data_IF_327162028474
#
_entry.id   IF_327162028474
#
_cell.length_a   1.000
_cell.length_b   1.000
_cell.length_c   1.000
_cell.angle_alpha   90.00
_cell.angle_beta   90.00
_cell.angle_gamma   90.00
#
_symmetry.space_group_name_H-M   'P 1'
#
loop_
_entity.id
_entity.type
_entity.pdbx_description
1 polymer ?
#
# COMPACT_ATOMS: atom_id res chain seq x y z
N UNK A 1 -19.04 -1.46 17.44
CA UNK A 1 -18.07 -1.54 16.46
C UNK A 1 -17.97 -2.56 15.98
N UNK A 2 -17.76 -2.78 14.37
CA UNK A 2 -17.33 -4.11 13.67
C UNK A 2 -17.02 -3.63 12.73
N UNK A 3 -15.21 -4.65 12.77
CA UNK A 3 -14.66 -4.29 11.40
C UNK A 3 -14.31 -5.70 10.85
N UNK A 4 -13.87 -5.58 9.56
CA UNK A 4 -14.35 -6.47 8.39
C UNK A 4 -12.19 -6.36 7.91
N UNK A 5 -11.49 -7.35 7.52
CA UNK A 5 -10.55 -7.40 7.25
C UNK A 5 -10.44 -8.42 5.99
N UNK A 6 -9.68 -7.98 4.90
CA UNK A 6 -9.40 -8.42 3.52
C UNK A 6 -8.00 -8.45 3.32
N UNK A 7 -7.70 -10.13 3.24
CA UNK A 7 -6.46 -10.10 2.36
C UNK A 7 -6.34 -9.92 1.41
N UNK A 8 -5.65 -9.44 0.15
CA UNK A 8 -5.53 -8.87 -1.04
C UNK A 8 -4.58 -9.29 -1.24
N UNK A 9 -4.13 -10.59 -2.44
CA UNK A 9 -3.12 -11.30 -2.91
C UNK A 9 -2.71 -10.23 -3.60
N UNK A 10 -1.26 -9.84 -3.30
CA UNK A 10 -0.30 -9.11 -4.22
C UNK A 10 1.10 -9.33 -4.43
N UNK A 11 1.49 -9.09 -5.42
CA UNK A 11 2.89 -9.85 -6.37
C UNK A 11 3.15 -11.63 -5.93
N UNK A 12 4.05 -12.09 -5.85
CA UNK A 12 4.16 -13.62 -5.95
C UNK A 12 3.90 -14.40 -4.40
N UNK A 13 3.87 -13.54 -3.50
CA UNK A 13 3.67 -14.16 -1.93
C UNK A 13 3.40 -12.97 -0.78
N UNK A 14 3.19 -11.68 -0.86
CA UNK A 14 2.64 -10.75 0.10
C UNK A 14 0.92 -10.58 -0.43
N UNK A 15 1.09 -10.05 0.76
CA UNK A 15 -0.78 -9.47 0.85
C UNK A 15 -0.71 -8.28 1.34
N UNK A 16 -1.69 -7.57 0.80
CA UNK A 16 -2.13 -6.37 1.27
C UNK A 16 -3.70 -6.46 2.41
N UNK A 17 -3.81 -5.39 3.20
CA UNK A 17 -5.14 -5.57 3.74
C UNK A 17 -6.27 -4.51 3.61
N UNK A 18 -6.98 -4.39 3.24
CA UNK A 18 -7.97 -3.75 3.45
C UNK A 18 -8.84 -3.74 5.10
N UNK A 19 -8.54 -2.97 5.85
CA UNK A 19 -9.42 -2.97 6.96
C UNK A 19 -10.59 -2.09 6.63
N UNK A 20 -11.75 -2.15 6.69
CA UNK A 20 -13.07 -1.51 6.76
C UNK A 20 -13.78 -1.60 8.17
N UNK A 21 -14.17 -0.75 8.83
CA UNK A 21 -15.13 0.34 9.85
C UNK A 21 -16.47 -0.26 8.94
N UNK A 22 -17.14 -1.12 9.33
CA UNK A 22 -18.20 -1.62 8.56
C UNK A 22 -19.59 -0.53 9.41
N UNK A 23 -19.68 0.12 10.09
CA UNK A 23 -20.55 1.39 10.50
C UNK A 23 -20.44 2.67 9.79
N UNK A 24 -19.32 2.75 9.78
CA UNK A 24 -19.06 3.86 8.80
C UNK A 24 -18.70 4.08 6.95
N UNK A 25 -18.64 2.81 7.22
CA UNK A 25 -18.13 2.27 5.28
C UNK A 25 -16.66 3.36 4.85
N UNK A 26 -15.57 3.55 6.30
CA UNK A 26 -14.55 3.94 5.98
C UNK A 26 -13.39 3.04 5.95
N UNK A 27 -12.18 3.11 5.46
CA UNK A 27 -11.72 1.67 5.33
C UNK A 27 -9.72 2.33 5.29
N UNK A 28 -9.17 1.52 5.88
CA UNK A 28 -7.44 1.80 5.63
C UNK A 28 -6.60 0.80 4.98
N UNK A 29 -5.96 0.87 4.07
CA UNK A 29 -4.90 -0.14 3.02
C UNK A 29 -3.75 -0.32 3.81
N UNK A 30 -3.30 -1.51 3.93
CA UNK A 30 -2.02 -1.76 5.17
C UNK A 30 -1.09 -2.36 3.60
N UNK A 31 0.22 -1.92 3.26
CA UNK A 31 1.10 -2.08 2.62
C UNK A 31 0.59 -2.51 1.21
N UNK A 32 -0.12 -1.40 -0.02
CA UNK A 32 -0.55 -1.22 -0.78
C UNK A 32 0.33 -1.49 -1.65
N UNK A 33 0.92 -2.76 -2.15
CA UNK A 33 2.02 -2.96 -3.25
C UNK A 33 1.40 -2.49 -4.80
N UNK A 34 0.25 -3.34 -4.88
CA UNK A 34 -0.08 -3.28 -6.23
C UNK A 34 -1.53 -2.44 -5.97
N UNK A 35 -1.70 -1.51 -6.62
CA UNK A 35 -2.68 -0.62 -6.79
C UNK A 35 -4.12 -0.89 -7.45
N UNK A 36 -3.63 -1.31 -8.31
CA UNK A 36 -4.57 -2.05 -9.01
C UNK A 36 -5.87 -2.86 -8.24
N UNK A 37 -5.11 -4.00 -7.85
CA UNK A 37 -5.63 -5.17 -6.91
C UNK A 37 -5.76 -4.22 -6.08
N UNK A 38 -5.87 -3.55 -5.37
CA UNK A 38 -5.96 -2.69 -4.43
C UNK A 38 -7.38 -2.00 -4.47
N UNK A 39 -7.21 -1.17 -5.16
CA UNK A 39 -8.49 -0.90 -6.10
C UNK A 39 -9.61 -1.33 -6.58
N UNK A 40 -9.52 -2.72 -6.83
CA UNK A 40 -10.66 -3.25 -7.66
C UNK A 40 -11.54 -3.79 -6.20
N UNK A 41 -10.64 -3.78 -5.03
CA UNK A 41 -11.17 -4.79 -3.75
C UNK A 41 -12.28 -3.09 -2.84
N UNK A 42 -11.60 -1.91 -3.20
CA UNK A 42 -11.97 -1.25 -2.43
C UNK A 42 -13.33 -0.78 -3.22
N UNK A 43 -13.36 -0.74 -5.00
CA UNK A 43 -14.76 -0.53 -5.25
C UNK A 43 -15.49 -1.39 -4.92
N UNK A 44 -14.93 -2.63 -4.86
CA UNK A 44 -16.28 -3.88 -4.83
C UNK A 44 -17.17 -3.96 -3.24
N UNK A 45 -16.18 -3.35 -2.65
CA UNK A 45 -16.07 -3.19 -0.92
C UNK A 45 -17.24 -1.84 -0.92
N UNK A 46 -17.55 -0.73 -2.04
CA UNK A 46 -18.14 0.39 -1.83
C UNK A 46 -17.82 1.34 -0.76
N UNK A 47 -16.57 1.24 -0.51
CA UNK A 47 -16.03 1.87 1.01
C UNK A 47 -15.43 3.16 0.41
N UNK A 48 -14.74 3.94 1.36
CA UNK A 48 -14.31 5.03 1.40
C UNK A 48 -12.46 4.66 1.75
N UNK A 49 -11.77 4.71 1.06
CA UNK A 49 -10.70 5.01 1.27
C UNK A 49 -9.77 5.91 2.22
N UNK A 50 -9.09 6.45 3.76
CA UNK A 50 -9.00 7.34 4.51
C UNK A 50 -7.54 7.34 4.66
N UNK A 51 -7.08 6.26 4.88
CA UNK A 51 -5.74 5.77 5.24
C UNK A 51 -4.81 4.48 4.44
N UNK A 52 -3.58 5.04 4.24
CA UNK A 52 -2.68 3.90 3.68
C UNK A 52 -1.95 3.82 4.95
N UNK A 53 -1.76 2.83 5.40
CA UNK A 53 -0.42 2.23 6.65
C UNK A 53 0.51 1.33 6.06
N UNK A 54 1.95 1.91 5.97
CA UNK A 54 3.37 0.98 5.24
C UNK A 54 3.52 0.54 6.79
N UNK A 55 3.99 -0.63 6.75
CA UNK A 55 4.88 -1.66 7.83
C UNK A 55 6.11 -0.72 8.09
N UNK A 56 6.89 -1.16 6.24
CA UNK A 56 7.92 -0.88 6.53
C UNK A 56 8.31 -0.91 4.95
N UNK A 57 9.61 0.35 4.54
CA UNK A 57 9.60 0.21 3.14
C UNK A 57 11.13 -0.77 3.08
N UNK A 58 11.22 -2.18 2.03
CA UNK A 58 12.15 -3.03 1.53
C UNK A 58 13.20 -1.77 1.07
N UNK A 59 14.83 -1.84 1.59
CA UNK A 59 15.94 -0.97 1.74
C UNK A 59 15.79 -0.36 0.21
N UNK A 60 16.17 0.65 -0.33
CA UNK A 60 16.82 0.65 -1.47
C UNK A 60 18.38 0.08 -1.23
N UNK A 61 19.01 -1.13 -2.29
CA UNK A 61 20.20 -0.97 -2.01
C UNK A 61 21.03 -0.23 -1.83
N UNK A 62 22.49 -0.16 -1.18
CA UNK A 62 23.04 1.19 -0.97
C UNK A 62 23.68 0.97 -2.69
N UNK A 63 23.66 2.64 -2.99
CA UNK A 63 24.28 2.90 -4.38
C UNK A 63 25.17 2.58 -4.76
N UNK A 64 26.12 1.34 -4.95
CA UNK A 64 27.33 0.83 -5.11
C UNK A 64 27.29 0.21 -6.13
N UNK A 65 27.54 -0.39 -7.32
CA UNK A 65 27.92 -0.38 -8.38
C UNK A 65 26.58 -2.20 -8.73
N UNK A 66 25.19 -1.61 -8.70
CA UNK A 66 24.33 -2.82 -9.49
C UNK A 66 24.35 -2.62 -11.07
N UNK A 67 24.75 -3.44 -11.84
CA UNK A 67 24.24 -3.40 -13.25
C UNK A 67 22.72 -3.22 -13.20
N UNK A 68 22.50 -2.50 -14.53
CA UNK A 68 21.23 -2.47 -15.11
C UNK A 68 20.51 -4.08 -15.34
N UNK A 69 19.64 -4.62 -14.39
CA UNK A 69 18.98 -5.64 -14.77
C UNK A 69 19.00 -6.75 -13.53
N UNK A 70 19.78 -6.75 -12.72
CA UNK A 70 19.83 -7.54 -11.32
C UNK A 70 19.04 -7.59 -10.05
N UNK A 71 18.60 -7.09 -9.38
CA UNK A 71 17.60 -6.45 -8.21
C UNK A 71 16.26 -6.76 -8.86
N UNK A 72 15.51 -7.61 -8.35
CA UNK A 72 13.94 -7.71 -8.62
C UNK A 72 13.49 -6.39 -8.46
N UNK A 73 13.10 -6.16 -9.50
CA UNK A 73 12.11 -4.47 -9.56
C UNK A 73 10.90 -4.62 -8.66
N UNK A 74 10.49 -5.96 -8.34
CA UNK A 74 9.34 -6.41 -7.53
C UNK A 74 10.04 -5.47 -5.74
N UNK A 75 11.17 -6.13 -5.54
CA UNK A 75 11.81 -6.05 -4.37
C UNK A 75 11.96 -4.39 -3.66
N UNK A 76 11.70 -3.89 -4.72
CA UNK A 76 12.03 -2.05 -4.88
C UNK A 76 10.46 -1.68 -4.59
N UNK A 77 9.16 -2.31 -5.14
CA UNK A 77 8.09 -1.68 -4.63
C UNK A 77 7.28 -2.42 -3.76
N UNK A 78 7.46 -3.69 -3.00
CA UNK A 78 7.00 -3.99 -1.82
C UNK A 78 6.71 -3.37 -0.78
N UNK A 79 5.38 -3.41 0.08
CA UNK A 79 4.61 -2.77 0.54
C UNK A 79 4.45 -1.27 0.12
N UNK A 80 4.59 -0.59 -0.36
CA UNK A 80 4.75 0.83 -0.73
C UNK A 80 4.47 1.82 -1.99
N UNK A 81 4.89 0.42 -2.76
CA UNK A 81 4.80 0.77 -4.08
C UNK A 81 3.58 1.28 -4.89
N UNK A 82 2.30 1.12 -4.43
CA UNK A 82 0.65 1.62 -4.97
C UNK A 82 0.50 2.91 -3.94
N UNK A 83 1.30 3.47 -3.27
CA UNK A 83 0.98 4.67 -2.23
C UNK A 83 0.29 6.00 -3.24
N UNK A 84 1.83 6.08 -4.28
CA UNK A 84 1.35 7.47 -5.07
C UNK A 84 -0.02 7.26 -5.84
N UNK A 85 -0.05 6.31 -6.68
CA UNK A 85 -1.46 6.07 -7.39
C UNK A 85 -2.79 5.74 -6.61
N UNK A 86 -2.60 4.95 -5.68
CA UNK A 86 -3.94 5.25 -4.70
C UNK A 86 -3.91 6.80 -4.11
N UNK A 87 -2.96 7.20 -3.69
CA UNK A 87 -3.58 8.67 -3.28
C UNK A 87 -3.74 10.16 -4.40
N UNK A 88 -3.57 9.29 -5.92
CA UNK A 88 -4.12 10.13 -6.62
C UNK A 88 -5.28 10.18 -7.29
N UNK A 89 -5.74 8.70 -7.08
CA UNK A 89 -7.33 8.33 -7.00
C UNK A 89 -8.32 8.58 -5.57
N UNK A 90 -7.76 8.79 -4.51
CA UNK A 90 -8.12 8.71 -3.09
C UNK A 90 -7.57 10.40 -3.03
N UNK A 91 -8.21 11.52 -3.25
CA UNK A 91 -6.97 12.71 -2.74
C UNK A 91 -6.71 13.27 -1.38
N UNK A 92 -8.16 12.71 -0.71
CA UNK A 92 -7.83 12.57 1.05
C UNK A 92 -7.70 11.90 1.60
N UNK A 93 -6.85 11.12 1.00
CA UNK A 93 -6.42 9.69 1.90
C UNK A 93 -4.50 10.37 2.47
N UNK A 94 -4.50 9.73 3.38
CA UNK A 94 -3.26 9.85 4.25
C UNK A 94 -2.33 8.79 4.17
N UNK A 95 -1.31 9.03 4.10
CA UNK A 95 -0.12 7.77 4.01
C UNK A 95 0.64 7.66 5.56
N UNK A 96 0.60 6.73 6.51
CA UNK A 96 1.11 6.47 7.54
C UNK A 96 2.14 5.57 7.20
N UNK A 97 3.35 5.64 7.75
CA UNK A 97 4.71 5.00 8.03
C UNK A 97 5.50 5.47 8.89
N UNK A 98 6.78 5.09 9.03
CA UNK A 98 8.18 5.39 9.39
C UNK A 98 9.12 5.97 8.61
N UNK A 99 9.07 7.48 9.08
CA UNK A 99 9.64 8.70 8.96
C UNK A 99 11.03 7.88 8.38
N UNK A 100 12.05 7.34 8.67
CA UNK A 100 13.28 6.62 8.67
C UNK A 100 13.27 6.01 7.09
N UNK A 101 12.02 5.33 6.40
CA UNK A 101 12.03 4.14 5.98
C UNK A 101 11.41 5.32 4.65
N UNK A 102 11.42 6.38 4.72
CA UNK A 102 11.44 7.48 3.42
C UNK A 102 10.42 6.93 2.75
N UNK A 103 9.11 6.32 2.86
CA UNK A 103 7.53 6.34 2.79
C UNK A 103 6.80 6.87 1.47
N UNK A 104 7.19 6.75 0.51
CA UNK A 104 6.25 7.58 -0.64
C UNK A 104 5.06 8.42 -0.15
N UNK A 105 4.53 9.26 -0.35
CA UNK A 105 3.66 10.21 0.02
C UNK A 105 3.36 10.61 1.47
N UNK A 106 4.46 9.87 2.50
CA UNK A 106 4.18 10.47 3.86
C UNK A 106 3.44 11.77 4.02
N UNK A 107 2.61 11.87 4.82
CA UNK A 107 1.81 12.66 5.21
C UNK A 107 1.72 13.19 6.94
#
# INVERSE_FOLDING_TARGET
PAVKILPIPVLSNNYSYLVIDTSSGRAAVIDPSDPLAVQAVIEEEGVLLEAILCTHKHCDPPTWGETPGGADFSARRDHSGGNAALRQQHGSCKVYGSALDAVPELT
#
